data_IF_139831154256
#
_entry.id   IF_139831154256
#
_cell.length_a   1.000
_cell.length_b   1.000
_cell.length_c   1.000
_cell.angle_alpha   90.00
_cell.angle_beta   90.00
_cell.angle_gamma   90.00
#
_symmetry.space_group_name_H-M   'P 1'
#
loop_
_entity.id
_entity.type
_entity.pdbx_description
1 polymer ?
#
# COMPACT_ATOMS: atom_id res chain seq x y z
N UNK A 1 22.09 -17.42 -9.75
CA UNK A 1 22.93 -17.96 -9.22
C UNK A 1 24.51 -16.90 -9.57
N UNK A 2 24.00 -15.35 -10.31
CA UNK A 2 25.54 -14.54 -10.71
C UNK A 2 25.12 -13.57 -9.73
N UNK A 3 24.50 -13.48 -8.39
CA UNK A 3 24.71 -12.81 -7.12
C UNK A 3 24.02 -11.23 -7.63
N UNK A 4 22.93 -11.61 -8.72
CA UNK A 4 21.62 -10.11 -8.78
C UNK A 4 20.99 -10.55 -7.41
N UNK A 5 20.57 -9.21 -7.73
CA UNK A 5 19.76 -8.33 -6.24
C UNK A 5 17.84 -8.89 -7.12
N UNK A 6 17.80 -9.46 -6.08
CA UNK A 6 16.30 -9.61 -6.34
C UNK A 6 15.31 -8.72 -5.77
N UNK A 7 14.29 -7.84 -6.83
CA UNK A 7 13.88 -7.24 -6.20
C UNK A 7 12.37 -6.88 -7.00
N UNK A 8 11.26 -6.86 -5.42
CA UNK A 8 9.79 -7.24 -6.55
C UNK A 8 9.25 -6.14 -6.02
N UNK A 9 8.21 -5.47 -6.93
CA UNK A 9 7.41 -4.51 -7.10
C UNK A 9 6.48 -4.08 -5.95
N UNK A 10 5.84 -5.37 -5.85
CA UNK A 10 4.80 -5.33 -4.80
C UNK A 10 4.41 -7.21 -4.40
N UNK A 11 3.75 -7.36 -3.51
CA UNK A 11 3.40 -8.72 -3.21
C UNK A 11 2.12 -9.24 -3.83
N UNK A 12 1.67 -8.18 -4.53
CA UNK A 12 0.23 -9.04 -4.75
C UNK A 12 -0.20 -10.30 -5.68
N UNK A 13 -0.56 -11.08 -5.46
CA UNK A 13 -0.45 -12.27 -6.03
C UNK A 13 -1.58 -12.15 -7.25
N UNK A 14 -2.93 -11.77 -7.12
CA UNK A 14 -3.55 -11.77 -7.96
C UNK A 14 -4.45 -10.10 -8.13
N UNK A 15 -4.91 -9.36 -9.52
CA UNK A 15 -5.36 -8.67 -10.35
C UNK A 15 -6.38 -9.19 -10.51
N UNK A 16 -7.85 -8.27 -9.74
CA UNK A 16 -8.97 -8.96 -9.98
C UNK A 16 -9.66 -7.98 -11.43
N UNK A 17 -10.47 -8.52 -12.10
CA UNK A 17 -10.65 -8.31 -13.41
C UNK A 17 -12.21 -9.05 -13.59
N UNK A 18 -13.10 -8.13 -14.50
CA UNK A 18 -14.37 -8.68 -14.78
C UNK A 18 -14.52 -10.13 -15.10
N UNK A 19 -13.35 -10.80 -15.77
CA UNK A 19 -13.18 -12.18 -16.11
C UNK A 19 -13.03 -13.44 -14.81
N UNK A 20 -12.32 -12.36 -13.94
CA UNK A 20 -11.85 -13.07 -12.91
C UNK A 20 -10.73 -12.35 -12.55
N UNK A 21 -9.95 -13.68 -11.67
CA UNK A 21 -8.18 -13.05 -10.92
C UNK A 21 -7.20 -13.39 -12.20
N UNK A 22 -6.51 -12.27 -12.24
CA UNK A 22 -5.16 -12.74 -13.13
C UNK A 22 -3.96 -12.61 -12.37
N UNK A 23 -2.52 -12.92 -12.69
CA UNK A 23 -1.62 -12.96 -11.90
C UNK A 23 -0.98 -11.94 -11.99
N UNK A 24 -0.95 -11.44 -10.31
CA UNK A 24 -0.48 -10.18 -10.40
C UNK A 24 1.34 -10.49 -10.21
N UNK A 25 2.14 -9.15 -10.03
CA UNK A 25 3.73 -9.12 -9.79
C UNK A 25 4.35 -9.91 -8.89
N UNK A 26 3.48 -10.26 -7.63
CA UNK A 26 3.43 -11.41 -6.51
C UNK A 26 3.67 -12.33 -6.93
N UNK A 27 2.73 -13.21 -8.06
CA UNK A 27 3.19 -14.52 -8.18
C UNK A 27 3.95 -14.97 -9.15
N UNK A 28 4.57 -13.76 -10.17
CA UNK A 28 5.50 -14.10 -10.85
C UNK A 28 7.05 -14.09 -9.69
N UNK A 29 6.91 -13.45 -8.90
CA UNK A 29 8.41 -13.13 -7.49
C UNK A 29 7.55 -14.86 -6.80
N UNK A 30 6.51 -14.96 -6.12
CA UNK A 30 6.71 -16.42 -5.56
C UNK A 30 7.06 -17.73 -6.60
N UNK A 31 6.59 -17.80 -8.04
CA UNK A 31 7.73 -18.58 -8.60
C UNK A 31 8.82 -18.11 -8.77
N UNK A 32 9.76 -16.95 -8.46
CA UNK A 32 11.46 -17.04 -8.73
C UNK A 32 11.60 -17.38 -7.55
N UNK A 33 11.28 -17.07 -6.22
CA UNK A 33 11.54 -17.26 -4.84
C UNK A 33 11.67 -18.28 -4.93
N UNK A 34 10.44 -19.74 -4.92
CA UNK A 34 9.97 -21.06 -5.26
C UNK A 34 11.59 -21.89 -5.83
N UNK A 35 11.81 -20.96 -7.07
CA UNK A 35 12.44 -21.84 -7.85
C UNK A 35 14.35 -21.75 -7.31
N UNK A 36 14.63 -20.44 -7.27
CA UNK A 36 15.60 -19.66 -6.64
C UNK A 36 15.75 -19.82 -5.70
N UNK A 37 15.29 -19.83 -4.53
CA UNK A 37 15.28 -19.82 -2.60
C UNK A 37 15.97 -18.48 -1.88
N UNK A 38 16.31 -17.32 -3.07
CA UNK A 38 16.41 -16.24 -2.66
C UNK A 38 14.77 -15.33 -2.83
N UNK A 39 15.18 -14.80 -0.92
CA UNK A 39 14.00 -14.02 -1.10
C UNK A 39 13.50 -12.54 -1.63
N UNK A 40 12.84 -12.13 -1.98
CA UNK A 40 12.78 -10.40 -2.81
C UNK A 40 12.99 -9.76 -1.86
N UNK A 41 13.30 -8.25 -1.86
CA UNK A 41 13.15 -7.08 -0.89
C UNK A 41 11.88 -6.36 -1.75
N UNK A 42 10.74 -6.43 -1.42
CA UNK A 42 9.48 -5.79 -1.98
C UNK A 42 10.03 -4.15 -1.92
N UNK A 43 9.60 -3.66 -2.38
CA UNK A 43 10.02 -1.77 -2.65
C UNK A 43 8.39 -1.16 -2.68
N UNK A 44 7.34 -1.86 -2.89
CA UNK A 44 6.09 -1.07 -3.05
C UNK A 44 5.51 -1.07 -2.08
N UNK A 45 4.34 -0.72 -1.69
CA UNK A 45 3.28 -0.40 -0.57
C UNK A 45 2.91 -1.73 0.01
N UNK A 46 3.48 -2.09 1.37
CA UNK A 46 3.36 -0.79 2.28
C UNK A 46 4.67 -0.47 3.12
N UNK A 47 6.18 -1.08 2.21
CA UNK A 47 7.10 -1.53 2.46
C UNK A 47 7.64 0.14 2.80
N UNK A 48 8.32 0.34 3.96
CA UNK A 48 9.35 1.40 4.18
C UNK A 48 10.10 2.77 3.21
N UNK A 49 10.62 1.80 1.84
CA UNK A 49 11.55 2.04 1.31
C UNK A 49 10.88 3.04 0.22
N UNK A 50 9.49 2.85 -0.43
CA UNK A 50 9.18 3.78 -1.15
C UNK A 50 8.35 4.67 -0.60
N UNK A 51 8.26 4.71 0.68
CA UNK A 51 7.83 5.75 1.55
C UNK A 51 8.61 6.46 2.04
N UNK A 52 9.83 5.94 2.34
CA UNK A 52 11.10 6.76 1.91
C UNK A 52 11.39 7.65 1.61
N UNK A 53 11.07 7.25 -0.20
CA UNK A 53 11.55 8.01 -1.30
C UNK A 53 10.31 8.81 -1.11
N UNK A 54 9.18 8.53 -1.08
CA UNK A 54 8.01 9.64 -1.13
C UNK A 54 7.97 11.24 -0.63
N UNK A 55 8.81 10.63 0.74
CA UNK A 55 9.08 11.89 2.00
C UNK A 55 10.33 12.54 1.63
N UNK A 56 10.93 11.93 1.49
CA UNK A 56 12.24 12.26 0.21
C UNK A 56 12.34 13.48 -0.52
N UNK A 57 11.55 12.98 -1.81
CA UNK A 57 11.31 13.48 -2.84
C UNK A 57 10.28 15.04 -2.73
N UNK A 58 9.11 14.63 -1.46
CA UNK A 58 8.45 15.70 -1.58
C UNK A 58 9.01 16.96 -0.62
N UNK A 59 10.38 16.17 0.18
CA UNK A 59 11.03 17.07 0.85
C UNK A 59 10.34 17.63 2.46
N UNK A 60 9.13 17.05 2.67
CA UNK A 60 8.22 17.52 4.03
C UNK A 60 8.48 16.36 5.24
N UNK A 61 7.77 16.79 6.44
CA UNK A 61 8.10 16.16 7.52
C UNK A 61 6.93 14.84 7.31
N UNK A 62 7.27 13.78 8.08
CA UNK A 62 6.03 12.41 7.87
C UNK A 62 4.71 12.97 8.09
N UNK A 63 4.99 13.78 9.10
CA UNK A 63 3.28 14.45 9.83
C UNK A 63 2.93 15.25 8.93
N UNK A 64 3.52 15.78 7.72
CA UNK A 64 3.21 16.94 7.11
C UNK A 64 2.48 16.67 5.53
N UNK A 65 2.40 15.01 5.90
CA UNK A 65 2.12 14.22 4.44
C UNK A 65 0.62 13.35 5.02
N UNK A 66 -0.36 13.22 4.12
CA UNK A 66 -1.53 12.10 4.75
C UNK A 66 -0.79 11.37 2.98
N UNK A 67 -1.03 10.10 3.48
CA UNK A 67 -1.15 8.52 2.58
C UNK A 67 -2.82 8.22 2.72
N UNK A 68 -3.49 8.80 1.15
CA UNK A 68 -4.59 8.56 0.94
C UNK A 68 -4.80 6.82 -0.35
N UNK A 69 -5.56 6.49 0.19
CA UNK A 69 -5.98 4.99 -0.75
C UNK A 69 -7.35 4.26 0.04
N UNK A 70 -7.51 3.51 -0.81
CA UNK A 70 -8.49 2.73 -0.74
C UNK A 70 -7.96 1.00 -0.02
N UNK A 71 -7.19 0.83 0.28
CA UNK A 71 -6.70 -0.58 0.51
C UNK A 71 -5.85 -0.60 1.69
N UNK A 72 -6.82 -1.23 2.73
CA UNK A 72 -6.32 -1.09 3.95
C UNK A 72 -4.99 -1.92 4.14
N UNK A 73 -4.92 -2.78 3.32
CA UNK A 73 -3.67 -3.31 3.62
C UNK A 73 -2.35 -3.05 3.03
N UNK A 74 -2.33 -2.43 1.81
CA UNK A 74 -1.34 -1.62 1.23
C UNK A 74 -1.15 -0.29 1.72
N UNK A 75 -1.88 0.65 1.56
CA UNK A 75 -2.30 2.25 1.32
C UNK A 75 -2.38 2.65 2.78
N UNK A 76 -3.53 2.47 3.56
CA UNK A 76 -3.56 2.62 4.76
C UNK A 76 -1.91 1.95 6.33
N UNK A 77 -1.73 0.92 6.00
CA UNK A 77 -0.63 0.08 6.37
C UNK A 77 1.11 1.29 6.07
N UNK A 78 0.73 1.23 4.34
CA UNK A 78 1.97 2.12 3.80
C UNK A 78 2.12 3.33 5.05
N UNK A 79 1.19 4.31 5.78
CA UNK A 79 1.22 5.22 6.23
C UNK A 79 1.42 4.86 7.68
N UNK A 80 0.45 4.20 8.15
CA UNK A 80 0.50 3.76 9.54
C UNK A 80 1.75 3.04 9.69
N UNK A 81 2.24 2.38 9.18
CA UNK A 81 3.58 1.54 9.09
C UNK A 81 5.32 2.60 9.38
N UNK A 82 4.81 3.12 8.73
CA UNK A 82 5.87 4.12 8.32
C UNK A 82 5.96 5.85 9.32
N UNK A 83 4.82 6.03 9.94
CA UNK A 83 4.63 6.83 11.27
C UNK A 83 4.04 8.60 10.11
N UNK A 84 3.35 8.18 8.77
CA UNK A 84 2.65 9.13 7.98
C UNK A 84 1.25 8.91 8.31
N UNK A 85 0.28 10.29 8.31
CA UNK A 85 -1.01 10.21 8.63
C UNK A 85 -1.62 9.27 8.29
N UNK A 86 -2.90 8.69 7.94
CA UNK A 86 -3.56 8.02 6.65
C UNK A 86 -5.08 8.49 6.51
N UNK A 87 -5.19 8.31 5.49
CA UNK A 87 -7.13 8.41 4.92
C UNK A 87 -7.12 7.14 3.90
N UNK A 88 -8.42 6.91 4.66
CA UNK A 88 -8.94 5.24 4.41
C UNK A 88 -10.61 6.55 3.45
N UNK A 89 -10.60 5.93 2.02
CA UNK A 89 -11.44 6.19 1.28
C UNK A 89 -12.41 4.55 1.18
N UNK A 90 -13.58 4.41 1.15
CA UNK A 90 -14.59 3.15 1.39
C UNK A 90 -14.88 3.10 0.02
N UNK A 91 -14.54 3.99 -1.36
CA UNK A 91 -15.39 3.85 -2.48
C UNK A 91 -14.56 2.59 -3.34
N UNK A 92 -13.69 1.92 -2.59
CA UNK A 92 -12.86 0.64 -3.49
C UNK A 92 -12.61 -0.53 -2.70
N UNK A 93 -11.11 -0.76 -1.94
CA UNK A 93 -11.10 -2.38 -2.13
C UNK A 93 -11.38 -2.63 -0.67
N UNK A 94 -11.56 -1.57 0.19
CA UNK A 94 -11.76 -1.82 1.61
C UNK A 94 -13.26 -1.38 2.09
N UNK A 95 -14.26 -1.99 2.54
CA UNK A 95 -15.78 -1.73 2.24
C UNK A 95 -15.77 -0.71 3.55
N UNK A 96 -16.65 -0.32 3.69
CA UNK A 96 -17.45 0.58 5.03
C UNK A 96 -17.55 -0.34 6.41
N UNK A 97 -18.12 -1.34 6.04
CA UNK A 97 -19.07 -2.76 7.26
C UNK A 97 -17.41 -3.17 7.83
N UNK A 98 -16.05 -3.21 7.05
CA UNK A 98 -15.18 -3.48 7.79
C UNK A 98 -14.33 -2.47 8.45
N UNK A 99 -14.62 -1.39 8.33
CA UNK A 99 -13.99 -0.50 9.41
C UNK A 99 -13.82 -0.63 10.52
N UNK A 100 -14.90 -1.22 11.22
CA UNK A 100 -15.06 -1.15 12.57
C UNK A 100 -14.06 -2.25 13.01
N UNK A 101 -13.48 -3.22 12.01
CA UNK A 101 -12.73 -4.15 12.25
C UNK A 101 -11.62 -4.23 12.18
N UNK A 102 -10.94 -3.05 11.69
CA UNK A 102 -9.44 -3.04 11.53
C UNK A 102 -8.56 -2.83 12.63
N UNK A 103 -7.77 -3.62 13.06
CA UNK A 103 -6.30 -3.53 14.17
C UNK A 103 -6.02 -2.74 14.25
N UNK A 104 -5.41 -1.79 13.14
CA UNK A 104 -5.27 -0.36 13.41
C UNK A 104 -6.03 0.98 12.77
N UNK A 105 -7.01 1.43 13.52
CA UNK A 105 -7.55 2.53 12.87
C UNK A 105 -6.71 3.71 11.91
N UNK A 106 -7.04 3.88 10.83
CA UNK A 106 -6.38 4.75 9.85
C UNK A 106 -6.93 6.21 10.56
N UNK A 107 -6.18 7.23 10.53
CA UNK A 107 -6.48 8.55 10.59
C UNK A 107 -7.42 9.25 10.55
N UNK A 108 -8.19 9.07 9.00
CA UNK A 108 -8.62 9.96 9.03
C UNK A 108 -9.90 8.48 8.19
N UNK A 109 -11.13 8.48 7.86
CA UNK A 109 -11.97 7.38 7.28
C UNK A 109 -12.90 8.35 6.62
N UNK A 110 -12.90 8.61 5.46
CA UNK A 110 -13.95 9.40 4.11
C UNK A 110 -14.79 8.02 3.69
N UNK A 111 -16.05 7.97 3.06
CA UNK A 111 -17.18 7.63 2.26
C UNK A 111 -16.66 7.68 1.04
N UNK A 112 -16.11 8.67 0.68
CA UNK A 112 -15.45 9.44 -0.95
C UNK A 112 -14.40 10.34 -0.64
N UNK A 113 -13.36 10.73 -1.37
CA UNK A 113 -12.51 11.63 -1.60
C UNK A 113 -12.77 13.21 -1.98
N UNK A 114 -14.28 13.31 -2.58
CA UNK A 114 -15.45 14.40 -2.74
C UNK A 114 -15.44 14.84 -1.44
N UNK A 115 -15.73 14.08 -0.51
CA UNK A 115 -16.33 14.72 1.33
C UNK A 115 -14.97 15.46 1.78
N UNK A 116 -13.87 15.27 1.22
CA UNK A 116 -12.28 16.24 1.63
C UNK A 116 -13.01 17.62 2.02
N UNK A 117 -12.69 18.41 2.82
CA UNK A 117 -12.75 20.07 2.57
C UNK A 117 -11.53 20.25 3.24
N UNK A 118 -11.11 20.94 1.38
CA UNK A 118 -9.67 21.29 1.82
C UNK A 118 -9.53 23.11 2.21
N UNK A 119 -10.37 23.73 2.44
CA UNK A 119 -10.37 24.65 3.41
C UNK A 119 -10.83 25.07 4.71
N UNK A 120 -10.46 23.92 5.23
CA UNK A 120 -11.14 24.22 7.05
C UNK A 120 -9.77 23.76 7.74
N UNK A 121 -8.74 24.23 7.82
CA UNK A 121 -7.10 23.90 7.72
C UNK A 121 -6.60 25.22 8.36
#
# INVERSE_FOLDING_TARGET
HKGAHFIGTNPDLNIPTERGLLPGAGSLITLLEAATRVKPVYIGKPNAIIMDKAVEHLGLKRQEIVMVGDNYLTDIRAGIDNGIPSLLVTTGFTKPEEVANLPIAPTHVLSSLSEWNFDEN
#
